data_IF_365278552359
#
_entry.id   IF_365278552359
#
_cell.length_a   1.000
_cell.length_b   1.000
_cell.length_c   1.000
_cell.angle_alpha   90.00
_cell.angle_beta   90.00
_cell.angle_gamma   90.00
#
_symmetry.space_group_name_H-M   'P 1'
#
loop_
_entity.id
_entity.type
_entity.pdbx_description
1 polymer ?
#
# COMPACT_ATOMS: atom_id res chain seq x y z
N UNK A 1 12.92 -6.01 6.28
CA UNK A 1 13.47 -5.85 7.45
C UNK A 1 12.63 -4.20 7.73
N UNK A 2 12.47 -4.37 8.79
CA UNK A 2 11.21 -3.14 8.82
C UNK A 2 12.09 -1.70 8.86
N UNK A 3 13.33 -1.44 8.51
CA UNK A 3 13.68 -0.24 8.12
C UNK A 3 13.55 -0.18 7.35
N UNK A 4 13.42 -0.95 5.71
CA UNK A 4 13.29 -0.77 4.33
C UNK A 4 11.91 -0.21 4.61
N UNK A 5 10.92 -0.85 5.53
CA UNK A 5 9.29 -0.23 5.66
C UNK A 5 9.38 0.94 5.79
N UNK A 6 10.02 1.53 6.85
CA UNK A 6 9.64 3.20 7.56
C UNK A 6 10.16 4.10 6.40
N UNK A 7 11.35 3.82 5.66
CA UNK A 7 11.52 4.59 5.05
C UNK A 7 11.01 4.74 3.64
N UNK A 8 10.66 3.50 2.83
CA UNK A 8 9.51 3.48 1.95
C UNK A 8 8.42 4.73 2.54
N UNK A 9 7.21 4.69 3.76
CA UNK A 9 6.46 5.21 3.54
C UNK A 9 7.06 7.29 3.81
N UNK A 10 8.20 7.01 4.33
CA UNK A 10 8.42 8.36 4.00
C UNK A 10 8.43 8.94 3.16
N UNK A 11 9.27 8.41 2.02
CA UNK A 11 9.21 8.72 0.56
C UNK A 11 7.66 8.94 -0.26
N UNK A 12 7.03 8.03 0.90
CA UNK A 12 5.68 8.71 -0.18
C UNK A 12 4.99 9.34 0.06
N UNK A 13 5.11 10.15 1.75
CA UNK A 13 4.93 10.64 2.18
C UNK A 13 5.44 12.33 1.90
N UNK A 14 6.49 11.86 2.01
CA UNK A 14 7.44 13.16 0.77
C UNK A 14 6.83 13.71 -0.63
N UNK A 15 6.26 12.85 -1.64
CA UNK A 15 6.16 13.02 -2.48
C UNK A 15 4.84 13.40 -2.36
N UNK A 16 3.86 12.92 -1.82
CA UNK A 16 2.39 13.34 -2.01
C UNK A 16 2.12 14.99 -1.25
N UNK A 17 3.11 14.85 -0.23
CA UNK A 17 3.16 16.57 0.75
C UNK A 17 3.92 17.57 -0.23
N UNK A 18 4.71 16.89 -1.47
CA UNK A 18 5.82 17.86 -2.54
C UNK A 18 4.90 18.10 -3.75
N UNK A 19 4.02 16.84 -4.21
CA UNK A 19 3.06 17.17 -5.19
C UNK A 19 2.01 18.33 -4.72
N UNK A 20 1.39 18.06 -3.27
CA UNK A 20 0.48 19.30 -3.16
C UNK A 20 0.74 20.62 -2.88
N UNK A 21 1.66 20.78 -2.87
CA UNK A 21 2.86 22.18 -3.07
C UNK A 21 2.96 22.46 -3.68
N UNK A 22 3.78 21.68 -5.03
CA UNK A 22 4.30 22.02 -5.91
C UNK A 22 3.50 21.84 -7.43
N UNK A 23 2.32 21.08 -6.96
CA UNK A 23 1.45 20.62 -8.41
C UNK A 23 2.31 19.89 -9.58
N UNK A 24 3.32 19.62 -8.99
CA UNK A 24 4.43 18.85 -10.40
C UNK A 24 3.95 17.37 -10.49
N UNK A 25 3.27 17.30 -11.66
CA UNK A 25 3.08 15.91 -12.13
C UNK A 25 3.99 14.84 -12.27
N UNK A 26 5.40 15.48 -12.73
CA UNK A 26 6.54 14.43 -12.47
C UNK A 26 6.70 13.89 -10.63
N UNK A 27 6.37 14.83 -9.71
CA UNK A 27 6.57 14.22 -8.22
C UNK A 27 5.09 13.23 -8.27
N UNK A 28 4.10 13.14 -8.85
CA UNK A 28 3.55 12.47 -8.93
C UNK A 28 3.33 10.35 -9.62
N UNK A 29 4.30 11.43 -10.71
CA UNK A 29 4.69 9.92 -11.15
C UNK A 29 5.98 9.11 -10.68
N UNK A 30 6.80 10.18 -9.73
CA UNK A 30 7.68 9.73 -8.90
C UNK A 30 6.97 8.61 -7.85
N UNK A 31 6.35 8.75 -7.13
CA UNK A 31 5.06 8.59 -6.60
C UNK A 31 4.92 6.59 -6.65
N UNK A 32 4.21 7.49 -7.87
CA UNK A 32 3.84 6.14 -8.63
C UNK A 32 5.16 4.74 -8.78
N UNK A 33 6.14 5.09 -9.26
CA UNK A 33 7.44 4.81 -9.42
C UNK A 33 7.64 3.85 -8.19
N UNK A 34 7.95 4.80 -6.95
CA UNK A 34 8.04 4.46 -5.41
C UNK A 34 7.37 3.35 -5.17
N UNK A 35 5.82 3.74 -5.26
CA UNK A 35 5.19 2.26 -4.85
C UNK A 35 5.18 1.08 -5.84
N UNK A 36 5.43 1.33 -7.19
CA UNK A 36 5.38 0.42 -7.51
C UNK A 36 6.95 -1.07 -7.75
N UNK A 37 7.87 0.10 -7.55
CA UNK A 37 9.37 -0.73 -6.66
C UNK A 37 9.14 -0.88 -5.24
N UNK A 38 8.26 -1.00 -4.77
CA UNK A 38 8.06 -1.53 -3.33
C UNK A 38 7.23 -2.37 -3.14
N UNK A 39 6.35 -2.81 -4.23
CA UNK A 39 5.51 -4.04 -4.44
C UNK A 39 6.30 -5.08 -5.19
N UNK A 40 7.74 -4.60 -6.04
CA UNK A 40 8.03 -5.48 -6.15
C UNK A 40 9.42 -5.67 -5.16
N UNK A 41 9.51 -5.40 -4.62
CA UNK A 41 10.87 -5.96 -3.44
C UNK A 41 9.87 -6.48 -2.61
N UNK A 42 8.34 -6.11 -2.07
CA UNK A 42 7.73 -7.23 -0.81
C UNK A 42 7.76 -8.72 -1.61
N UNK A 43 7.54 -9.02 -3.10
CA UNK A 43 7.36 -9.87 -3.29
C UNK A 43 8.56 -10.81 -4.04
N UNK A 44 9.75 -10.02 -4.02
CA UNK A 44 11.07 -10.82 -3.79
C UNK A 44 11.41 -11.21 -2.68
N UNK A 45 10.78 -10.13 -1.93
CA UNK A 45 10.96 -10.91 -0.29
C UNK A 45 10.31 -11.56 0.25
N UNK A 46 9.32 -12.16 -0.70
CA UNK A 46 7.98 -13.09 -0.18
C UNK A 46 7.01 -12.22 1.07
N UNK A 47 7.17 -11.69 1.22
CA UNK A 47 6.65 -10.31 2.63
C UNK A 47 5.01 -10.34 2.27
N UNK A 48 4.12 -11.14 2.31
CA UNK A 48 3.52 -11.15 2.21
C UNK A 48 2.22 -9.81 3.27
N UNK A 49 2.71 -9.46 4.65
CA UNK A 49 2.60 -8.59 4.49
C UNK A 49 2.54 -7.23 4.46
N UNK A 50 3.94 -6.65 3.46
CA UNK A 50 4.57 -6.03 3.05
C UNK A 50 3.61 -5.62 1.66
N UNK A 51 3.58 -6.78 0.87
CA UNK A 51 2.87 -6.52 0.18
C UNK A 51 1.23 -6.47 0.41
N UNK A 52 0.47 -6.89 1.38
CA UNK A 52 -0.75 -6.40 1.36
C UNK A 52 -1.03 -4.56 1.68
N UNK A 53 0.38 -4.44 2.67
CA UNK A 53 0.25 -2.73 2.69
C UNK A 53 0.86 -1.96 1.89
N UNK A 54 1.12 -2.72 0.17
CA UNK A 54 2.04 -2.07 -0.56
C UNK A 54 0.25 -1.92 -1.64
N UNK A 55 -0.26 -3.19 -1.75
CA UNK A 55 -1.52 -3.45 -2.14
C UNK A 55 -2.86 -2.25 -1.78
N UNK A 56 -2.70 -1.95 -0.68
CA UNK A 56 -3.44 -1.08 0.48
C UNK A 56 -3.23 0.59 -0.68
N UNK A 57 -2.22 0.96 -0.87
CA UNK A 57 -1.65 1.79 -1.36
C UNK A 57 -1.50 2.06 -3.16
N UNK A 58 -1.03 0.89 -3.79
CA UNK A 58 -1.45 0.83 -5.25
C UNK A 58 -3.06 1.30 -5.01
N UNK A 59 -4.04 0.87 -4.77
CA UNK A 59 -5.59 0.94 -4.24
C UNK A 59 -5.97 2.37 -4.39
N UNK A 60 -5.18 3.28 -3.64
CA UNK A 60 -5.12 4.40 -3.70
C UNK A 60 -4.72 5.40 -5.08
N UNK A 61 -3.72 4.70 -5.24
CA UNK A 61 -2.96 5.61 -6.86
C UNK A 61 -3.80 5.26 -8.14
N UNK A 62 -4.59 4.08 -7.84
CA UNK A 62 -5.16 3.27 -9.21
C UNK A 62 -6.47 4.20 -8.95
N UNK A 63 -6.94 4.90 -7.80
CA UNK A 63 -8.32 5.71 -7.49
C UNK A 63 -7.93 7.24 -8.32
N UNK A 64 -6.86 7.48 -7.55
CA UNK A 64 -5.86 9.08 -7.92
C UNK A 64 -6.09 8.78 -9.83
N UNK A 65 -5.59 7.85 -10.13
CA UNK A 65 -5.96 7.40 -11.89
C UNK A 65 -7.19 6.99 -12.72
N UNK A 66 -8.21 7.21 -11.84
CA UNK A 66 -9.43 6.84 -11.91
C UNK A 66 -9.87 4.87 -12.52
N UNK A 67 -9.20 4.43 -12.06
CA UNK A 67 -9.41 3.40 -12.35
C UNK A 67 -9.71 2.54 -11.15
N UNK A 68 -11.28 2.52 -10.52
CA UNK A 68 -11.87 1.75 -9.85
C UNK A 68 -12.06 0.34 -10.05
N UNK A 69 -11.89 0.02 -11.24
CA UNK A 69 -11.76 -2.05 -11.08
C UNK A 69 -10.33 -2.29 -10.39
N UNK A 70 -9.25 -1.88 -10.85
CA UNK A 70 -7.64 -1.84 -10.05
C UNK A 70 -8.20 -1.46 -8.59
N UNK A 71 -8.45 -0.61 -8.75
CA UNK A 71 -8.43 -0.03 -6.97
C UNK A 71 -9.17 -1.32 -6.55
N UNK A 72 -10.23 -1.59 -6.55
CA UNK A 72 -11.33 -2.77 -6.24
C UNK A 72 -10.41 -3.88 -5.71
N UNK A 73 -9.79 -4.47 -7.01
CA UNK A 73 -9.04 -5.40 -7.30
C UNK A 73 -7.75 -5.45 -5.95
N UNK A 74 -7.26 -4.53 -6.05
CA UNK A 74 -5.82 -4.35 -4.87
C UNK A 74 -6.21 -4.38 -3.85
N UNK A 75 -7.66 -3.71 -3.45
CA UNK A 75 -7.69 -4.00 -2.23
C UNK A 75 -8.91 -5.18 -1.48
N UNK A 76 -9.38 -6.40 -2.43
CA UNK A 76 -9.56 -7.42 -2.27
C UNK A 76 -8.15 -8.40 -2.23
N UNK A 77 -7.36 -8.24 -2.76
CA UNK A 77 -5.82 -8.67 -2.16
C UNK A 77 -5.31 -8.14 -1.32
N UNK A 78 -5.27 -7.37 -0.62
CA UNK A 78 -4.76 -6.92 -0.12
C UNK A 78 -5.92 -7.24 1.83
N UNK A 79 -7.11 -7.35 1.49
CA UNK A 79 -8.13 -7.88 2.56
C UNK A 79 -7.21 -9.21 2.63
N UNK A 80 -7.60 -9.82 1.52
CA UNK A 80 -7.36 -11.34 1.74
C UNK A 80 -5.86 -12.11 2.56
N UNK A 81 -5.08 -11.21 2.07
CA UNK A 81 -3.64 -11.71 2.92
C UNK A 81 -3.91 -11.36 4.42
N UNK A 82 -4.53 -9.83 4.52
CA UNK A 82 -4.36 -9.53 5.59
C UNK A 82 -5.18 -10.41 6.81
N UNK A 83 -6.55 -11.21 6.48
CA UNK A 83 -7.19 -12.03 7.24
C UNK A 83 -6.33 -13.34 7.21
N UNK A 84 -5.63 -14.02 5.71
CA UNK A 84 -5.02 -15.33 6.32
C UNK A 84 -3.80 -15.03 7.15
N UNK A 85 -3.01 -13.99 7.78
CA UNK A 85 -2.03 -13.51 8.14
C UNK A 85 -2.34 -13.23 9.52
N UNK A 86 -3.57 -13.05 9.98
CA UNK A 86 -4.63 -12.70 11.10
C UNK A 86 -3.89 -10.93 11.22
N UNK A 87 -3.68 -10.40 10.58
CA UNK A 87 -2.98 -9.17 10.71
C UNK A 87 -4.35 -7.89 10.63
N UNK A 88 -5.56 -8.21 11.97
CA UNK A 88 -6.45 -7.85 12.15
C UNK A 88 -6.90 -6.09 11.82
N UNK A 89 -5.69 -5.46 12.01
CA UNK A 89 -5.77 -3.92 11.68
C UNK A 89 -5.42 -3.13 10.46
N UNK A 90 -4.47 -4.41 9.98
CA UNK A 90 -3.98 -3.62 8.48
C UNK A 90 -5.65 -4.53 7.90
N UNK A 91 -6.20 -5.68 8.09
CA UNK A 91 -7.71 -5.94 7.36
C UNK A 91 -8.98 -5.09 7.88
N UNK A 92 -8.87 -4.17 9.20
CA UNK A 92 -9.93 -3.04 8.83
C UNK A 92 -9.91 -1.99 8.48
N UNK A 93 -8.26 -1.63 7.99
CA UNK A 93 -8.06 -0.35 7.22
C UNK A 93 -8.12 -0.85 5.94
N UNK A 94 -7.94 -2.03 5.53
CA UNK A 94 -8.76 -1.87 3.85
C UNK A 94 -9.80 -2.09 3.73
N UNK A 95 -10.94 -2.63 4.69
CA UNK A 95 -12.04 -2.82 4.92
C UNK A 95 -12.92 -1.30 5.04
N UNK A 96 -12.27 -0.42 5.88
CA UNK A 96 -12.33 0.64 5.87
C UNK A 96 -12.24 1.53 4.55
N UNK A 97 -11.52 1.72 3.84
CA UNK A 97 -11.04 1.68 2.39
C UNK A 97 -11.61 1.15 1.44
N UNK A 98 -12.27 0.08 1.46
CA UNK A 98 -13.10 -0.61 0.47
C UNK A 98 -14.50 0.29 0.84
N UNK A 99 -14.71 0.19 2.06
CA UNK A 99 -16.21 0.82 2.19
C UNK A 99 -16.40 2.47 1.54
N UNK A 100 -15.39 3.00 1.94
CA UNK A 100 -15.40 4.50 1.73
C UNK A 100 -15.34 4.76 -0.22
N UNK A 101 -14.60 3.31 -1.00
CA UNK A 101 -14.89 3.88 -2.54
C UNK A 101 -16.22 3.54 -2.87
N UNK A 102 -16.95 2.21 -2.29
CA UNK A 102 -17.92 2.51 -2.59
C UNK A 102 -19.08 3.41 -1.99
N UNK A 103 -19.20 4.00 -1.13
CA UNK A 103 -19.66 4.94 -0.75
C UNK A 103 -19.53 6.28 -1.68
N UNK A 104 -18.33 6.25 -2.24
CA UNK A 104 -18.11 7.57 -3.31
C UNK A 104 -18.09 7.12 -4.82
N UNK A 105 -18.45 6.19 -5.19
CA UNK A 105 -18.46 5.19 -6.20
C UNK A 105 -19.11 5.78 -7.32
N UNK A 106 -20.17 6.58 -7.23
CA UNK A 106 -21.23 7.77 -7.98
C UNK A 106 -19.90 8.71 -8.26
N UNK A 107 -19.34 9.13 -6.95
CA UNK A 107 -18.46 10.65 -7.84
C UNK A 107 -17.67 10.05 -8.51
N UNK A 108 -16.47 9.21 -8.11
CA UNK A 108 -15.62 8.42 -8.95
C UNK A 108 -15.93 8.42 -10.51
N UNK A 109 -17.48 8.02 -10.27
CA UNK A 109 -17.96 7.36 -11.74
C UNK A 109 -18.32 8.77 -12.45
N UNK A 110 -18.70 9.49 -11.87
CA UNK A 110 -19.38 11.19 -12.62
C UNK A 110 -18.09 12.24 -12.45
N UNK A 111 -17.06 12.20 -11.46
CA UNK A 111 -16.08 12.85 -11.61
C UNK A 111 -14.97 12.92 -12.45
N UNK A 112 -14.79 10.97 -13.36
CA UNK A 112 -14.24 11.28 -14.17
C UNK A 112 -14.36 12.06 -15.45
N UNK A 113 -15.70 12.18 -16.05
CA UNK A 113 -16.49 13.38 -17.09
C UNK A 113 -15.87 14.54 -16.39
N UNK A 114 -15.29 14.92 -15.43
CA UNK A 114 -14.77 16.49 -15.03
C UNK A 114 -13.23 16.58 -14.98
N UNK A 115 -12.67 15.47 -14.96
CA UNK A 115 -11.37 15.71 -14.68
C UNK A 115 -10.38 16.48 -14.00
N UNK A 116 -11.12 16.37 -12.85
CA UNK A 116 -10.12 17.41 -11.99
C UNK A 116 -9.01 17.23 -11.89
N UNK A 117 -7.98 18.21 -11.37
CA UNK A 117 -6.87 17.64 -10.90
C UNK A 117 -6.52 17.26 -9.97
N UNK A 118 -4.88 16.23 -9.68
CA UNK A 118 -4.86 15.44 -8.65
C UNK A 118 -5.07 15.54 -7.66
N UNK A 119 -4.45 17.04 -7.37
CA UNK A 119 -4.69 17.23 -6.02
C UNK A 119 -6.51 16.85 -5.55
N UNK A 120 -7.39 17.69 -5.91
CA UNK A 120 -8.51 16.63 -5.79
C UNK A 120 -8.78 16.20 -5.45
N UNK A 121 -8.89 14.92 -6.25
CA UNK A 121 -8.13 13.42 -6.61
C UNK A 121 -7.81 12.96 -5.11
N UNK A 122 -6.86 13.66 -4.62
CA UNK A 122 -5.79 13.13 -3.41
C UNK A 122 -6.59 13.13 -2.35
N UNK A 123 -7.02 14.44 -2.48
CA UNK A 123 -8.25 14.88 -0.87
C UNK A 123 -9.25 13.82 -0.90
N UNK A 124 -10.04 13.63 -2.25
CA UNK A 124 -11.08 12.08 -2.02
C UNK A 124 -10.59 10.49 -1.75
N UNK A 125 -9.13 10.78 -2.00
CA UNK A 125 -8.45 9.68 -1.27
C UNK A 125 -8.09 9.86 0.21
N UNK A 126 -7.95 8.74 1.25
CA UNK A 126 -7.56 9.18 2.32
C UNK A 126 -5.77 8.97 2.54
N UNK A 127 -5.21 8.88 1.20
CA UNK A 127 -3.90 8.63 1.65
C UNK A 127 -2.91 9.06 2.32
N UNK A 128 -3.25 10.41 2.52
CA UNK A 128 -2.47 10.94 3.45
C UNK A 128 -2.79 10.88 5.06
N UNK A 129 -3.78 10.07 5.60
CA UNK A 129 -4.17 9.56 6.69
C UNK A 129 -3.72 8.28 6.81
N UNK A 130 -3.66 7.60 5.47
CA UNK A 130 -3.06 5.94 5.93
C UNK A 130 -1.59 6.02 5.61
N UNK A 131 -0.78 7.15 4.99
CA UNK A 131 0.58 7.57 5.41
C UNK A 131 1.06 7.73 6.63
N UNK A 132 -0.09 8.86 7.01
CA UNK A 132 0.46 8.93 8.67
C UNK A 132 -0.04 7.71 9.37
N UNK A 133 -0.65 6.74 9.29
CA UNK A 133 -0.41 6.10 10.21
C UNK A 133 0.26 4.70 10.36
N UNK A 134 0.96 4.88 8.52
CA UNK A 134 2.24 3.88 8.39
C UNK A 134 3.25 4.64 9.25
N UNK A 135 3.69 5.89 8.99
CA UNK A 135 4.79 6.54 9.34
C UNK A 135 4.80 6.67 10.95
N UNK A 136 4.03 6.71 11.36
CA UNK A 136 4.13 7.34 12.87
C UNK A 136 3.79 5.96 13.67
N UNK A 137 4.08 4.53 13.28
CA UNK A 137 4.05 3.30 13.46
C UNK A 137 2.77 3.05 13.93
N UNK A 138 1.78 3.61 13.83
CA UNK A 138 0.69 3.47 14.86
C UNK A 138 -0.20 2.53 14.47
N UNK A 139 -0.14 1.44 13.56
CA UNK A 139 -0.45 0.20 13.14
C UNK A 139 0.65 -1.09 13.46
N UNK A 140 0.37 -1.24 15.58
CA UNK A 140 1.31 -1.75 15.67
C UNK A 140 0.47 -3.44 15.57
N UNK A 141 1.33 -4.51 14.70
CA UNK A 141 1.53 -5.56 14.68
C UNK A 141 1.70 -6.36 16.13
N UNK A 142 0.30 -6.46 17.02
CA UNK A 142 0.49 -7.15 17.72
C UNK A 142 -0.14 -8.54 17.50
N UNK A 143 -1.18 -8.79 17.00
CA UNK A 143 -1.45 -9.62 16.89
C UNK A 143 -0.75 -10.87 15.83
N UNK A 144 0.31 -11.31 15.76
CA UNK A 144 0.91 -12.12 14.47
C UNK A 144 0.57 -13.10 14.74
N UNK A 145 -0.21 -14.16 14.25
CA UNK A 145 0.98 -15.86 13.92
C UNK A 145 2.02 -15.76 13.84
N UNK A 146 3.11 -16.04 14.33
CA UNK A 146 4.49 -15.94 13.87
C UNK A 146 4.69 -16.70 12.57
N UNK A 147 5.20 -16.13 11.56
CA UNK A 147 5.98 -15.94 10.50
C UNK A 147 6.43 -16.98 10.26
N UNK A 148 6.32 -18.79 10.56
CA UNK A 148 7.09 -20.22 10.24
C UNK A 148 7.87 -19.56 9.35
N UNK A 149 9.42 -18.81 9.36
CA UNK A 149 10.34 -18.74 8.69
C UNK A 149 10.69 -20.35 8.40
N UNK A 150 10.59 -21.33 7.45
CA UNK A 150 11.26 -22.38 7.16
C UNK A 150 12.43 -22.06 7.56
N UNK A 151 13.32 -22.63 8.24
CA UNK A 151 14.75 -22.23 8.50
C UNK A 151 15.38 -23.32 7.04
N UNK A 152 16.37 -22.84 6.23
CA UNK A 152 16.96 -23.01 5.32
C UNK A 152 17.99 -24.04 5.72
N UNK A 153 17.93 -25.13 6.05
CA UNK A 153 19.06 -26.17 6.97
C UNK A 153 19.72 -26.42 5.82
N UNK A 154 20.65 -25.56 5.57
CA UNK A 154 22.12 -25.35 4.37
C UNK A 154 22.84 -26.49 5.11
N UNK A 155 22.55 -27.90 5.03
CA UNK A 155 23.78 -29.25 5.20
C UNK A 155 25.16 -28.67 4.43
N UNK A 156 25.69 -28.05 4.74
CA UNK A 156 27.36 -28.39 4.34
C UNK A 156 28.05 -29.45 4.67
N UNK A 157 27.36 -30.63 3.66
CA UNK A 157 28.48 -31.86 4.28
C UNK A 157 29.79 -31.59 3.23
N UNK A 158 30.60 -31.59 4.03
CA UNK A 158 32.08 -31.60 3.96
C UNK A 158 32.50 -33.19 3.75
N UNK A 159 32.32 -34.05 2.35
CA UNK A 159 32.57 -34.99 1.93
C UNK A 159 34.12 -34.85 2.13
N UNK A 160 34.88 -34.67 3.02
CA UNK A 160 36.51 -35.47 2.15
C UNK A 160 37.16 -36.12 3.80
N UNK A 161 37.46 -37.14 3.11
CA UNK A 161 38.50 -38.04 4.16
C UNK A 161 39.81 -38.03 4.04
#
# INVERSE_FOLDING_TARGET
>A
GDINKIAMFHLCDFYVHNYQTSKDELTFEKLKTAISRFAQKAKEQKSLKLLAEVYLFESQIALIDFDTGKARTLLNEAQKIAEEKGIFKLANLVSNSYDNLLDNLHYWESTTLQLPAISDRLELTHIEDLLNKFVRNKIIYTDIAQEEEQPVVFFIINLDG
#
